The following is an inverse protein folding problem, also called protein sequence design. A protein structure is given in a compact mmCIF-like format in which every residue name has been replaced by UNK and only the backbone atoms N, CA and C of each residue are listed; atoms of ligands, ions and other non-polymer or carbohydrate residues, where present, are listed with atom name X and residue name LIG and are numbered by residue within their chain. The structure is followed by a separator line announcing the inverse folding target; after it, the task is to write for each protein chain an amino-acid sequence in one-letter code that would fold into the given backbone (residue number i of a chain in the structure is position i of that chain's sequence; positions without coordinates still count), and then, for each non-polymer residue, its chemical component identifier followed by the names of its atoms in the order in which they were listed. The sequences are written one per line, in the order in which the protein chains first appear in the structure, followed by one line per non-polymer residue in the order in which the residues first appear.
data_IF_845073506365
#
_entry.id   IF_845073506365
#
_cell.length_a   1.000
_cell.length_b   1.000
_cell.length_c   1.000
_cell.angle_alpha   90.00
_cell.angle_beta   90.00
_cell.angle_gamma   90.00
#
_symmetry.space_group_name_H-M   'P 1'
#
loop_
_entity.id
_entity.type
_entity.pdbx_description
1 polymer ?
#
# COMPACT_ATOMS: atom_id res chain seq x y z
N UNK A 1 -8.14 -9.23 -6.66
CA UNK A 1 -7.01 -8.14 -6.55
C UNK A 1 -6.23 -8.19 -7.37
N UNK A 2 -5.86 -6.74 -8.21
CA UNK A 2 -4.78 -6.43 -9.25
C UNK A 2 -3.54 -6.19 -8.88
N UNK A 3 -2.55 -6.55 -9.09
CA UNK A 3 -0.94 -5.45 -8.85
C UNK A 3 -0.94 -4.53 -9.89
N UNK A 4 -0.45 -3.12 -9.28
CA UNK A 4 -0.26 -2.32 -10.23
C UNK A 4 1.31 -1.99 -10.09
N UNK A 5 2.17 -1.52 -11.26
CA UNK A 5 3.28 -1.82 -11.35
C UNK A 5 3.61 0.08 -11.44
N UNK A 6 5.07 0.43 -11.31
CA UNK A 6 5.56 1.79 -11.85
C UNK A 6 4.64 3.06 -10.97
N UNK A 7 4.26 2.47 -10.34
CA UNK A 7 4.04 3.55 -9.02
C UNK A 7 4.75 4.03 -8.01
N UNK A 8 5.04 5.68 -8.43
CA UNK A 8 6.49 6.26 -7.48
C UNK A 8 5.96 6.84 -6.57
N UNK A 9 6.00 7.37 -5.47
CA UNK A 9 5.77 7.99 -4.30
C UNK A 9 6.09 9.62 -4.53
N UNK A 10 5.01 10.44 -4.83
CA UNK A 10 5.53 11.65 -5.04
C UNK A 10 4.86 12.57 -3.91
N UNK A 11 4.17 11.84 -2.82
CA UNK A 11 3.66 12.18 -1.48
C UNK A 11 4.78 13.28 -0.71
N UNK A 12 4.36 14.61 0.00
CA UNK A 12 4.93 15.60 0.74
C UNK A 12 5.14 15.08 2.15
N UNK A 13 3.74 13.97 2.24
CA UNK A 13 4.14 13.67 3.75
C UNK A 13 4.96 13.24 4.45
N UNK A 14 5.49 13.44 5.63
CA UNK A 14 6.72 12.15 5.73
C UNK A 14 6.28 10.83 6.29
N UNK A 15 7.23 9.61 5.76
CA UNK A 15 7.24 7.96 6.06
C UNK A 15 7.42 7.92 7.54
N UNK A 16 7.04 6.99 8.66
CA UNK A 16 7.01 6.36 9.37
C UNK A 16 8.59 5.45 9.25
N UNK A 17 9.23 5.14 9.93
CA UNK A 17 10.67 4.20 9.87
C UNK A 17 9.78 2.65 9.55
N UNK A 18 10.02 1.90 8.96
CA UNK A 18 9.61 0.61 8.22
C UNK A 18 8.34 1.15 7.67
N UNK A 19 7.68 0.20 7.01
CA UNK A 19 6.42 0.05 6.47
C UNK A 19 5.23 0.82 6.78
N UNK A 20 4.85 1.80 5.66
CA UNK A 20 3.47 2.61 5.82
C UNK A 20 2.79 2.12 5.46
N UNK A 21 1.41 2.01 5.38
CA UNK A 21 0.13 1.63 4.78
C UNK A 21 -0.74 2.16 4.98
N UNK A 22 -1.64 2.60 3.76
CA UNK A 22 -2.93 3.19 3.38
C UNK A 22 -3.29 2.50 2.42
N UNK A 23 -5.02 2.81 2.59
CA UNK A 23 -6.04 2.25 1.97
C UNK A 23 -6.23 3.91 1.07
N UNK A 24 -6.31 4.12 -0.01
CA UNK A 24 -6.64 5.09 -1.23
C UNK A 24 -8.07 4.84 -1.23
N UNK A 25 -9.12 5.47 -1.15
CA UNK A 25 -10.78 5.19 -1.41
C UNK A 25 -11.22 6.20 -2.24
N UNK A 26 -10.62 7.39 -3.03
CA UNK A 26 -11.13 8.84 -3.26
C UNK A 26 -9.89 9.48 -4.29
N UNK A 27 -9.98 9.69 -5.08
CA UNK A 27 -9.06 10.34 -6.35
C UNK A 27 -8.17 11.72 -5.60
N UNK A 28 -8.52 12.37 -5.02
CA UNK A 28 -7.97 13.61 -3.62
C UNK A 28 -7.08 12.66 -3.13
N UNK A 29 -7.30 11.55 -2.25
CA UNK A 29 -6.19 11.10 -1.99
C UNK A 29 -5.38 10.22 -2.53
N UNK A 30 -5.28 9.50 -3.82
CA UNK A 30 -4.59 9.29 -4.53
C UNK A 30 -3.82 10.38 -5.25
N UNK A 31 -4.01 11.48 -5.49
CA UNK A 31 -3.42 12.57 -5.79
C UNK A 31 -2.26 13.35 -4.72
N UNK A 32 -2.63 12.99 -3.40
CA UNK A 32 -1.42 13.30 -2.74
C UNK A 32 -0.46 12.36 -3.10
N UNK A 33 -0.64 11.05 -2.83
CA UNK A 33 0.55 10.19 -3.00
C UNK A 33 1.18 9.85 -4.04
N UNK A 34 0.38 10.09 -5.19
CA UNK A 34 1.10 9.77 -6.77
C UNK A 34 1.14 10.88 -7.53
N UNK A 35 0.95 12.30 -7.00
CA UNK A 35 0.30 13.50 -8.00
C UNK A 35 -1.09 13.13 -9.59
N UNK A 36 -0.53 14.09 -10.04
CA UNK A 36 -1.74 14.03 -11.16
C UNK A 36 -1.25 13.08 -11.95
N UNK A 37 -1.86 11.86 -12.58
CA UNK A 37 -1.56 11.26 -13.57
C UNK A 37 -2.54 10.95 -14.67
N UNK A 38 -2.37 10.15 -16.11
CA UNK A 38 -3.46 9.96 -16.89
C UNK A 38 -3.14 8.78 -17.06
N UNK A 39 -2.55 7.50 -16.12
CA UNK A 39 -2.58 6.32 -16.45
C UNK A 39 -3.77 5.24 -16.89
N UNK A 40 -3.64 4.22 -17.83
CA UNK A 40 -4.90 3.71 -17.80
C UNK A 40 -5.09 3.07 -16.80
N UNK A 41 -4.08 2.52 -15.72
CA UNK A 41 -4.99 1.58 -15.04
C UNK A 41 -4.60 2.68 -13.70
N UNK A 42 -5.22 3.27 -13.51
CA UNK A 42 -5.59 3.85 -12.58
C UNK A 42 -7.05 3.36 -11.66
N UNK A 43 -7.32 3.67 -10.27
CA UNK A 43 -8.38 3.22 -9.89
C UNK A 43 -10.47 3.13 -10.29
N UNK A 44 -10.77 3.18 -10.37
CA UNK A 44 -12.14 3.36 -10.60
C UNK A 44 -12.71 3.29 -8.74
N UNK A 45 -11.97 4.35 -8.44
CA UNK A 45 -12.71 4.99 -6.42
C UNK A 45 -14.16 4.55 -6.39
N UNK A 46 -15.14 4.64 -7.29
CA UNK A 46 -16.64 4.39 -7.09
C UNK A 46 -16.26 2.86 -6.50
N UNK A 47 -15.77 2.38 -6.98
CA UNK A 47 -15.69 0.25 -7.15
C UNK A 47 -14.43 -0.04 -6.48
N UNK A 48 -13.75 0.71 -6.38
CA UNK A 48 -12.20 0.02 -5.88
C UNK A 48 -11.33 0.70 -5.12
N UNK A 49 -10.88 -0.02 -4.02
CA UNK A 49 -9.90 -0.05 -3.17
C UNK A 49 -8.23 0.28 -3.42
N UNK A 50 -7.68 0.88 -3.14
CA UNK A 50 -6.29 0.61 -4.02
C UNK A 50 -5.51 0.90 -2.67
N UNK A 51 -4.70 -0.70 -2.19
CA UNK A 51 -4.05 -0.97 -0.95
C UNK A 51 -2.53 -0.55 -1.73
N UNK A 52 -1.77 0.52 -0.44
CA UNK A 52 -0.39 0.97 -0.87
C UNK A 52 0.61 0.75 0.47
N UNK A 53 1.44 0.35 0.52
CA UNK A 53 2.36 -0.10 1.11
C UNK A 53 4.12 0.45 0.43
N UNK A 54 4.27 1.44 0.99
CA UNK A 54 5.72 2.03 0.93
C UNK A 54 6.36 2.36 2.15
N UNK A 55 7.78 2.37 1.95
CA UNK A 55 8.66 2.38 2.84
C UNK A 55 9.65 3.94 2.50
N UNK A 56 10.68 4.48 3.29
CA UNK A 56 10.94 5.93 3.75
C UNK A 56 12.24 5.53 2.40
N UNK A 57 12.54 6.25 1.89
CA UNK A 57 13.68 6.30 1.17
C UNK A 57 15.05 5.59 1.36
N UNK A 58 15.48 4.67 0.97
CA UNK A 58 16.53 4.34 1.28
C UNK A 58 17.40 3.49 -0.25
N UNK A 59 18.52 3.63 0.22
CA UNK A 59 19.91 3.21 -1.13
C UNK A 59 20.15 1.32 -0.85
N UNK A 60 19.24 0.53 -0.13
CA UNK A 60 18.86 -0.62 -0.37
C UNK A 60 17.84 -1.11 -1.19
N UNK A 61 18.03 -2.47 -2.05
CA UNK A 61 17.28 -2.84 -2.94
C UNK A 61 16.19 -3.94 -2.12
N UNK A 62 15.76 -3.15 -1.26
CA UNK A 62 14.62 -3.73 -0.68
C UNK A 62 13.33 -3.63 -1.20
N UNK A 63 12.14 -4.29 -0.90
CA UNK A 63 11.20 -4.61 -1.61
C UNK A 63 9.63 -5.24 -0.61
N UNK A 64 9.05 -4.45 -0.91
CA UNK A 64 7.92 -4.65 0.10
C UNK A 64 6.96 -5.47 -0.67
N UNK A 65 6.30 -6.64 -0.32
CA UNK A 65 5.40 -7.56 -1.09
C UNK A 65 3.70 -7.17 -0.27
N UNK A 66 2.40 -7.40 -0.86
CA UNK A 66 1.26 -8.16 -0.36
C UNK A 66 1.22 -9.78 -0.41
N UNK A 67 1.34 -10.90 0.68
CA UNK A 67 1.47 -12.21 0.39
C UNK A 67 0.00 -12.51 0.45
N UNK A 68 -1.05 -11.55 0.95
CA UNK A 68 -2.12 -12.19 1.10
C UNK A 68 -3.46 -11.13 1.63
N UNK A 69 -4.87 -10.90 0.85
CA UNK A 69 -5.61 -10.24 1.39
C UNK A 69 -7.24 -10.93 2.29
N UNK A 70 -6.85 -11.19 3.36
CA UNK A 70 -8.45 -11.68 3.93
C UNK A 70 -9.68 -10.90 3.78
N UNK A 71 -10.44 -11.29 3.67
CA UNK A 71 -11.82 -10.75 4.00
C UNK A 71 -12.53 -11.00 5.39
N UNK A 72 -12.18 -10.58 6.83
CA UNK A 72 -12.96 -11.68 8.05
C UNK A 72 -14.45 -11.25 8.33
N UNK A 73 -15.11 -12.48 8.65
CA UNK A 73 -16.18 -11.90 9.15
C UNK A 73 -17.00 -10.82 8.83
N UNK A 74 -17.48 -10.19 7.97
CA UNK A 74 -17.52 -8.95 6.91
C UNK A 74 -17.56 -7.96 7.32
N UNK A 75 -16.44 -7.59 8.44
CA UNK A 75 -16.09 -6.25 9.30
C UNK A 75 -15.18 -5.40 8.91
N UNK A 76 -14.04 -6.08 8.45
CA UNK A 76 -12.65 -5.68 7.81
C UNK A 76 -11.69 -6.58 7.25
N UNK A 77 -10.97 -6.01 6.46
CA UNK A 77 -9.94 -6.78 5.99
C UNK A 77 -8.55 -7.19 6.24
N UNK A 78 -8.21 -8.05 5.78
CA UNK A 78 -6.48 -8.18 6.74
C UNK A 78 -5.82 -8.36 5.15
N UNK A 79 -4.71 -7.45 5.46
CA UNK A 79 -3.56 -7.54 4.36
C UNK A 79 -2.09 -7.83 5.07
N UNK A 80 -1.39 -8.74 4.86
CA UNK A 80 -0.56 -9.41 5.05
C UNK A 80 0.83 -9.17 4.16
N UNK A 81 1.46 -8.46 4.84
CA UNK A 81 3.03 -7.86 4.44
C UNK A 81 3.98 -8.66 4.38
N UNK A 82 5.17 -8.44 3.32
CA UNK A 82 6.42 -9.28 3.39
C UNK A 82 7.80 -8.21 3.14
N UNK A 83 8.48 -7.79 3.74
CA UNK A 83 9.56 -6.74 3.84
C UNK A 83 10.71 -7.83 3.31
N UNK A 84 11.34 -7.47 2.48
CA UNK A 84 12.49 -8.22 1.72
C UNK A 84 13.47 -7.33 2.11
N UNK A 85 14.34 -6.72 3.04
CA UNK A 85 15.25 -5.79 3.31
C UNK A 85 16.39 -5.58 2.20
N UNK A 86 16.54 -6.29 1.30
CA UNK A 86 17.78 -6.27 0.20
C UNK A 86 19.23 -7.08 1.05
N UNK A 87 19.75 -7.19 0.28
CA UNK A 87 21.55 -7.68 0.57
C UNK A 87 22.21 -6.64 -0.37
N UNK A 88 21.65 -5.69 -1.41
CA UNK A 88 22.70 -5.17 -2.31
C UNK A 88 22.32 -3.72 -1.96
N UNK A 89 23.50 -2.81 -2.08
CA UNK A 89 23.56 -1.08 -2.20
C UNK A 89 23.01 -0.82 -3.49
N UNK A 90 21.95 0.15 -3.52
CA UNK A 90 21.84 0.63 -4.93
C UNK A 90 22.93 1.78 -5.16
N UNK A 91 23.02 2.39 -6.43
CA UNK A 91 23.76 3.60 -7.12
C UNK A 91 22.82 4.97 -6.41
N UNK A 92 21.42 4.81 -6.80
CA UNK A 92 20.48 5.28 -6.53
C UNK A 92 19.36 5.10 -5.44
N UNK A 93 19.07 6.31 -4.74
CA UNK A 93 17.80 5.68 -3.50
C UNK A 93 16.68 5.80 -4.44
N UNK A 94 15.95 4.98 -3.83
CA UNK A 94 14.39 4.23 -4.23
C UNK A 94 13.26 5.07 -2.69
N UNK A 95 12.14 4.34 -3.17
CA UNK A 95 11.12 4.06 -2.47
C UNK A 95 10.42 2.99 -2.42
N UNK A 96 10.73 2.10 -1.93
CA UNK A 96 10.31 0.73 -1.82
C UNK A 96 8.94 0.94 -1.91
N UNK A 97 8.17 0.50 -2.73
CA UNK A 97 6.61 0.56 -2.85
C UNK A 97 5.73 -0.67 -3.62
N UNK A 98 4.55 -1.13 -2.99
CA UNK A 98 3.51 -2.14 -3.38
C UNK A 98 2.68 -1.21 -3.44
N UNK A 99 1.68 -1.68 -4.73
CA UNK A 99 0.49 -1.42 -5.00
C UNK A 99 -0.76 -2.33 -5.73
N UNK A 100 -1.96 -2.61 -4.93
CA UNK A 100 -2.97 -3.60 -5.30
C UNK A 100 -3.88 -2.58 -5.39
N UNK A 101 -5.04 -3.06 -6.36
CA UNK A 101 -5.87 -2.68 -6.33
C UNK A 101 -7.14 -3.82 -5.90
N UNK A 102 -7.86 -3.46 -4.96
CA UNK A 102 -9.24 -4.88 -4.55
C UNK A 102 -10.82 -3.91 -4.80
N UNK A 103 -11.59 -4.52 -4.81
CA UNK A 103 -12.86 -4.37 -4.77
C UNK A 103 -13.43 -3.83 -3.96
N UNK A 104 -13.80 -2.75 -3.56
CA UNK A 104 -14.77 -1.98 -2.26
C UNK A 104 -15.91 -2.89 -1.73
N UNK A 105 -15.92 -3.18 -0.77
CA UNK A 105 -16.98 -3.94 -0.46
C UNK A 105 -17.88 -3.34 0.80
N UNK A 106 -19.00 -3.06 0.75
CA UNK A 106 -20.03 -2.32 1.54
C UNK A 106 -20.21 -3.04 2.80
N UNK A 107 -20.63 -2.41 3.77
CA UNK A 107 -20.03 -3.15 5.49
C UNK A 107 -18.46 -3.05 5.88
N UNK A 108 -17.61 -2.92 4.91
CA UNK A 108 -16.62 -2.89 5.34
C UNK A 108 -15.96 -1.62 5.63
N UNK A 109 -15.35 -1.62 6.44
CA UNK A 109 -14.87 0.03 6.95
C UNK A 109 -13.70 -0.12 7.56
N UNK A 110 -13.20 -0.60 7.50
CA UNK A 110 -11.42 -0.74 7.87
C UNK A 110 -10.25 -2.01 7.43
N UNK A 111 -9.53 -1.83 7.31
CA UNK A 111 -8.12 -2.04 7.01
C UNK A 111 -7.20 -2.76 7.85
N UNK A 112 -6.19 -3.61 8.22
CA UNK A 112 -5.92 -4.31 9.16
C UNK A 112 -4.53 -4.79 8.44
N UNK A 113 -3.39 -4.09 8.61
CA UNK A 113 -2.15 -4.47 8.19
C UNK A 113 -1.44 -5.07 8.98
N UNK A 114 -0.63 -6.56 8.80
CA UNK A 114 0.30 -7.25 9.71
C UNK A 114 1.90 -7.14 9.08
N UNK A 115 2.68 -7.40 9.62
CA UNK A 115 4.14 -8.16 9.25
C UNK A 115 3.64 -9.58 9.11
N UNK A 116 3.72 -10.14 7.78
CA UNK A 116 3.34 -11.30 7.10
C UNK A 116 4.59 -12.61 7.86
N UNK A 117 5.21 -12.20 8.77
CA UNK A 117 6.34 -13.13 9.32
C UNK A 117 5.95 -12.98 11.37
N UNK A 118 5.39 -12.09 11.90
CA UNK A 118 5.65 -12.38 13.11
C UNK A 118 4.06 -12.14 13.55
N UNK A 119 2.60 -11.84 12.78
CA UNK A 119 1.27 -11.61 12.30
C UNK A 119 1.69 -10.11 13.36
N UNK A 120 2.28 -9.31 13.27
CA UNK A 120 2.40 -7.90 14.04
C UNK A 120 1.83 -6.78 13.72
N UNK A 121 0.86 -6.12 14.29
CA UNK A 121 0.23 -5.26 13.39
C UNK A 121 0.92 -3.86 12.91
N UNK A 122 1.24 -3.93 11.96
CA UNK A 122 1.68 -2.30 11.14
C UNK A 122 1.00 -1.15 11.40
N UNK A 123 -0.68 -1.38 10.90
CA UNK A 123 -1.49 -0.15 10.63
C UNK A 123 -2.65 -0.97 10.70
N UNK A 124 -3.32 0.12 11.18
CA UNK A 124 -4.92 0.25 11.19
C UNK A 124 -5.49 1.55 10.93
N UNK A 125 -6.32 1.30 9.28
CA UNK A 125 -6.76 2.51 8.71
C UNK A 125 -7.99 1.92 8.45
N UNK A 126 -8.83 3.04 8.92
CA UNK A 126 -10.47 3.32 8.98
C UNK A 126 -10.98 3.55 7.48
N UNK A 127 -11.79 3.55 6.79
CA UNK A 127 -12.21 3.65 5.17
C UNK A 127 -13.59 4.69 5.65
N UNK A 128 -14.11 6.06 5.24
CA UNK A 128 -14.80 6.16 5.15
C UNK A 128 -16.05 5.87 3.79
#
# INVERSE_FOLDING_TARGET
MRFLQDYYYFGTSPLKDGVNAFVVTSRKEFKKLFGETKRPDTPDFSKEWMIVLLMPKTKWDAKIDIKDISMKAGSFIEVYTKVFEGRHKLTYDNYPIRVAVIPSYKGINKVNFYDGKRLKPLANVVIE
#
